data_IF_900080783699
#
_entry.id   IF_900080783699
#
_cell.length_a   1.000
_cell.length_b   1.000
_cell.length_c   1.000
_cell.angle_alpha   90.00
_cell.angle_beta   90.00
_cell.angle_gamma   90.00
#
_symmetry.space_group_name_H-M   'P 1'
#
loop_
_entity.id
_entity.type
_entity.pdbx_description
1 polymer ?
#
# COMPACT_ATOMS: atom_id res chain seq x y z
N UNK A 1 31.25 -1.08 -9.62
CA UNK A 1 30.60 -0.70 -11.41
C UNK A 1 30.99 0.20 -11.75
N UNK A 2 32.00 0.44 -12.79
CA UNK A 2 32.80 1.66 -13.32
C UNK A 2 31.61 2.51 -14.70
N UNK A 3 30.93 2.76 -13.95
CA UNK A 3 29.81 3.48 -15.06
C UNK A 3 30.38 4.77 -15.92
N UNK A 4 31.66 4.83 -15.96
CA UNK A 4 32.26 5.90 -17.05
C UNK A 4 32.61 5.11 -17.95
N UNK A 5 31.83 4.03 -18.74
CA UNK A 5 31.59 3.87 -19.90
C UNK A 5 30.88 3.67 -20.70
N UNK A 6 29.79 3.76 -19.94
CA UNK A 6 28.41 3.69 -20.94
C UNK A 6 28.00 5.30 -21.20
N UNK A 7 28.14 5.55 -22.28
CA UNK A 7 27.16 7.12 -22.59
C UNK A 7 25.74 6.37 -23.09
N UNK A 8 24.83 6.18 -22.06
CA UNK A 8 23.49 5.95 -21.89
C UNK A 8 22.35 6.85 -22.88
N UNK A 9 22.50 6.46 -24.12
CA UNK A 9 21.16 6.91 -25.11
C UNK A 9 19.88 7.17 -24.70
N UNK A 10 19.35 7.82 -25.01
CA UNK A 10 17.58 7.85 -24.72
C UNK A 10 16.90 6.38 -25.31
N UNK A 11 17.47 6.27 -26.68
CA UNK A 11 17.17 4.94 -27.05
C UNK A 11 17.35 3.57 -26.55
N UNK A 12 18.67 3.50 -25.78
CA UNK A 12 19.27 2.50 -24.90
C UNK A 12 18.12 3.08 -23.77
N UNK A 13 18.04 3.64 -22.92
CA UNK A 13 17.31 3.40 -21.66
C UNK A 13 15.46 2.91 -22.12
N UNK A 14 15.30 3.17 -23.63
CA UNK A 14 13.76 2.71 -23.92
C UNK A 14 13.99 1.19 -24.15
N UNK A 15 15.15 0.71 -25.16
CA UNK A 15 15.00 -0.93 -25.35
C UNK A 15 15.08 -1.44 -23.97
N UNK A 16 15.65 -0.72 -22.70
CA UNK A 16 15.29 -1.68 -21.52
C UNK A 16 14.60 -1.12 -20.70
N UNK A 17 13.53 -0.80 -20.81
CA UNK A 17 12.22 -0.21 -20.49
C UNK A 17 12.53 1.05 -19.48
N UNK A 18 13.60 1.57 -19.26
CA UNK A 18 13.95 2.14 -18.25
C UNK A 18 13.56 3.67 -18.41
N UNK A 19 13.27 4.14 -19.75
CA UNK A 19 13.05 5.93 -20.14
C UNK A 19 12.01 6.30 -19.42
N UNK A 20 10.89 5.82 -19.00
CA UNK A 20 9.75 6.66 -18.19
C UNK A 20 10.09 6.66 -16.94
N UNK A 21 11.06 5.40 -15.93
CA UNK A 21 11.09 5.70 -14.78
C UNK A 21 12.73 6.86 -14.65
N UNK A 22 13.47 6.88 -15.68
CA UNK A 22 14.73 7.71 -15.62
C UNK A 22 14.05 9.26 -15.64
N UNK A 23 12.98 9.79 -16.84
CA UNK A 23 12.04 11.05 -16.67
C UNK A 23 11.35 11.22 -15.88
N UNK A 24 10.37 9.97 -14.67
CA UNK A 24 9.59 10.21 -13.41
C UNK A 24 11.39 11.21 -12.76
N UNK A 25 12.21 10.52 -12.42
CA UNK A 25 13.34 10.73 -11.80
C UNK A 25 14.09 11.98 -11.38
N UNK A 26 14.15 12.43 -13.08
CA UNK A 26 14.56 13.67 -13.52
C UNK A 26 13.46 14.82 -13.06
N UNK A 27 12.22 14.49 -13.24
CA UNK A 27 11.17 15.40 -12.82
C UNK A 27 11.04 15.41 -11.71
N UNK A 28 11.14 14.35 -10.57
CA UNK A 28 11.84 14.47 -8.76
C UNK A 28 12.80 15.53 -8.67
N UNK A 29 13.71 15.16 -9.26
CA UNK A 29 14.87 16.17 -9.26
C UNK A 29 14.92 17.80 -9.49
N UNK A 30 14.05 18.00 -10.55
CA UNK A 30 13.69 19.35 -10.76
C UNK A 30 12.59 19.89 -9.70
N UNK A 31 11.88 19.50 -9.34
CA UNK A 31 10.72 19.59 -8.09
C UNK A 31 11.57 19.83 -6.77
N UNK A 32 12.24 19.04 -6.33
CA UNK A 32 13.29 19.42 -4.96
C UNK A 32 14.40 19.73 -4.95
N UNK A 33 15.07 20.94 -6.23
CA UNK A 33 15.99 21.45 -5.96
C UNK A 33 16.65 22.72 -5.37
N UNK A 34 14.98 23.14 -5.05
CA UNK A 34 14.80 24.45 -4.18
C UNK A 34 15.08 24.56 -3.14
N UNK A 35 14.79 22.71 -2.43
CA UNK A 35 14.21 22.03 -0.99
C UNK A 35 16.24 22.61 -0.63
N UNK A 36 15.84 23.11 0.61
CA UNK A 36 17.68 22.84 1.17
C UNK A 36 17.82 22.40 2.59
N UNK A 37 17.96 21.82 3.06
CA UNK A 37 18.74 20.62 4.15
C UNK A 37 19.56 21.83 4.72
N UNK A 38 19.18 21.78 6.03
CA UNK A 38 20.22 22.46 7.06
C UNK A 38 21.43 21.37 7.52
N UNK A 39 22.58 21.52 7.50
CA UNK A 39 23.45 20.02 8.33
C UNK A 39 23.12 19.45 9.38
N UNK A 40 22.73 20.25 10.38
CA UNK A 40 22.37 19.72 11.82
C UNK A 40 21.50 18.74 11.27
N UNK A 41 20.64 18.74 9.94
CA UNK A 41 19.52 18.24 10.46
C UNK A 41 19.79 17.08 9.60
N UNK A 42 20.80 16.96 9.17
CA UNK A 42 21.64 15.60 7.79
C UNK A 42 21.62 14.49 8.60
N UNK A 43 22.26 14.86 9.60
CA UNK A 43 22.40 13.40 10.54
C UNK A 43 21.29 12.23 10.91
N UNK A 44 20.34 13.32 11.53
CA UNK A 44 19.04 12.67 11.92
C UNK A 44 18.07 12.38 10.85
N UNK A 45 18.45 12.63 9.32
CA UNK A 45 17.71 12.09 8.54
C UNK A 45 17.97 10.85 7.76
N UNK A 46 19.57 10.74 8.10
CA UNK A 46 20.24 9.36 7.99
C UNK A 46 20.16 8.57 8.73
N UNK A 47 19.87 8.88 10.06
CA UNK A 47 19.59 7.70 11.18
C UNK A 47 17.89 7.41 10.93
N UNK A 48 17.13 8.21 10.81
CA UNK A 48 15.83 7.81 10.75
C UNK A 48 15.19 6.53 9.28
N UNK A 49 16.51 7.10 8.43
CA UNK A 49 16.28 6.30 6.96
C UNK A 49 16.75 4.58 7.52
N UNK A 50 18.15 4.74 8.16
CA UNK A 50 18.72 3.71 8.79
C UNK A 50 17.52 2.54 9.73
N UNK A 51 17.15 3.62 10.50
CA UNK A 51 15.85 2.48 10.95
C UNK A 51 14.77 2.39 10.59
N UNK A 52 14.49 3.16 9.54
CA UNK A 52 13.46 2.13 8.70
C UNK A 52 13.15 1.55 7.94
N UNK A 53 14.94 1.03 7.70
CA UNK A 53 15.14 -0.08 7.13
C UNK A 53 15.77 -1.04 7.67
N UNK A 54 15.54 -1.22 8.85
CA UNK A 54 15.83 -2.20 9.96
C UNK A 54 17.46 -2.38 9.88
N UNK A 55 18.41 -1.34 9.59
CA UNK A 55 19.89 -1.86 9.42
C UNK A 55 19.88 -1.50 10.86
N UNK A 56 20.63 -2.27 11.65
CA UNK A 56 20.98 -2.43 13.16
C UNK A 56 22.39 -2.29 13.08
N UNK A 57 23.25 -2.16 12.34
CA UNK A 57 24.68 -2.68 12.45
C UNK A 57 25.40 -1.35 11.57
N UNK A 58 26.34 -0.41 11.89
CA UNK A 58 27.42 -0.24 10.86
C UNK A 58 27.70 -1.03 9.89
N UNK A 59 28.31 -1.86 10.29
CA UNK A 59 28.34 -3.73 9.25
C UNK A 59 27.75 -4.08 8.37
N UNK A 60 25.97 -3.76 8.66
CA UNK A 60 24.96 -4.17 7.67
C UNK A 60 24.77 -2.65 6.82
N UNK A 61 25.41 -1.47 7.28
CA UNK A 61 24.79 -0.71 6.76
C UNK A 61 25.96 -0.47 5.33
N UNK A 62 27.61 -0.79 6.10
CA UNK A 62 28.45 -0.57 4.75
C UNK A 62 28.38 -1.49 4.07
N UNK A 63 27.54 -3.03 3.80
CA UNK A 63 27.11 -3.98 2.81
C UNK A 63 26.52 -3.75 2.28
N UNK A 64 24.90 -3.12 2.97
CA UNK A 64 24.07 -2.29 1.99
C UNK A 64 24.47 -1.05 0.75
N UNK A 65 25.23 -0.69 1.40
CA UNK A 65 25.87 0.44 0.79
C UNK A 65 26.62 0.17 -0.98
N UNK A 66 27.82 -0.89 -0.35
CA UNK A 66 28.15 -1.88 -1.55
C UNK A 66 27.45 -2.18 -2.45
N UNK A 67 26.66 -3.06 -1.73
CA UNK A 67 25.55 -4.20 -2.63
C UNK A 67 24.81 -3.45 -3.45
N UNK A 68 24.45 -1.83 -3.17
CA UNK A 68 23.55 -0.87 -3.99
C UNK A 68 24.16 0.37 -4.39
N UNK A 69 25.77 0.35 -4.45
CA UNK A 69 26.87 0.83 -5.57
C UNK A 69 26.96 2.24 -5.06
N UNK A 70 27.08 2.51 -3.74
CA UNK A 70 26.65 3.72 -3.26
C UNK A 70 28.21 3.89 -2.37
N UNK A 71 29.10 5.08 -2.53
CA UNK A 71 30.05 5.78 -1.63
C UNK A 71 29.37 6.53 -0.35
N UNK A 72 29.95 7.01 0.63
CA UNK A 72 29.39 7.86 1.53
C UNK A 72 28.97 8.94 1.32
N UNK A 73 29.23 9.44 0.20
CA UNK A 73 28.53 10.88 -0.42
C UNK A 73 27.57 10.41 -1.22
N UNK A 74 27.43 9.48 -2.30
CA UNK A 74 25.97 9.10 -2.89
C UNK A 74 25.36 8.70 -2.04
N UNK A 75 25.48 7.84 -0.70
CA UNK A 75 24.09 7.62 0.06
C UNK A 75 23.55 8.81 0.45
N UNK A 76 24.48 9.49 1.13
CA UNK A 76 24.05 11.01 1.85
C UNK A 76 23.00 11.92 0.79
N UNK A 77 23.59 11.81 -0.18
CA UNK A 77 22.69 12.19 -1.47
C UNK A 77 21.47 11.44 -1.97
N UNK A 78 21.37 10.75 -2.09
CA UNK A 78 20.19 9.47 -2.39
C UNK A 78 19.27 9.42 -0.85
N UNK A 79 19.49 9.77 0.14
CA UNK A 79 19.16 9.41 1.24
C UNK A 79 18.05 10.75 1.73
N UNK A 80 19.09 11.87 1.48
CA UNK A 80 18.37 13.36 1.55
C UNK A 80 17.40 13.55 0.53
N UNK A 81 17.87 13.23 -0.55
CA UNK A 81 17.02 13.01 -2.00
C UNK A 81 15.38 12.82 -1.51
N UNK A 82 15.27 11.34 -1.14
CA UNK A 82 14.42 10.95 -0.19
C UNK A 82 13.26 12.12 0.34
N UNK A 83 14.06 12.26 1.28
CA UNK A 83 13.29 13.03 1.99
C UNK A 83 12.91 14.31 1.71
N UNK A 84 13.98 15.19 0.46
CA UNK A 84 13.38 16.32 -0.25
C UNK A 84 12.26 16.04 -0.91
N UNK A 85 11.81 14.83 -1.55
CA UNK A 85 10.74 14.35 -1.85
C UNK A 85 9.56 14.39 -1.10
N UNK A 86 10.08 13.44 -0.02
CA UNK A 86 8.47 13.81 0.98
C UNK A 86 8.01 15.04 1.37
N UNK A 87 9.05 15.69 1.41
CA UNK A 87 8.85 17.51 2.56
C UNK A 87 8.20 18.07 0.96
N UNK A 88 8.65 18.21 -0.34
CA UNK A 88 7.93 18.49 -1.44
C UNK A 88 6.49 18.17 -1.58
N UNK A 89 6.61 16.94 -1.81
CA UNK A 89 5.14 16.00 -1.86
C UNK A 89 3.89 16.25 -0.74
N UNK A 90 4.34 16.37 0.81
CA UNK A 90 3.71 16.95 1.84
C UNK A 90 3.28 18.62 1.52
N UNK A 91 4.20 19.58 1.52
CA UNK A 91 3.91 20.62 1.06
C UNK A 91 3.04 20.98 0.34
N UNK A 92 3.26 20.38 -1.11
CA UNK A 92 2.21 20.28 -2.41
C UNK A 92 0.78 19.92 -2.08
N UNK A 93 0.43 18.81 -1.03
CA UNK A 93 -0.23 18.04 -1.27
C UNK A 93 -1.43 18.45 -0.15
N UNK A 94 -0.69 18.83 1.14
CA UNK A 94 -0.96 19.09 2.38
C UNK A 94 -2.89 19.76 2.42
N UNK A 95 -3.07 20.24 1.78
CA UNK A 95 -4.50 21.29 2.23
C UNK A 95 -5.28 20.35 0.94
N UNK A 96 -5.09 19.28 0.34
CA UNK A 96 -5.85 18.24 -0.56
C UNK A 96 -6.13 16.73 0.40
N UNK A 97 -5.00 16.44 1.17
CA UNK A 97 -5.57 15.21 1.93
C UNK A 97 -6.43 14.98 2.90
N UNK A 98 -7.44 16.34 3.09
CA UNK A 98 -8.53 15.99 3.74
C UNK A 98 -9.72 15.47 2.72
N UNK A 99 -9.34 16.63 1.95
CA UNK A 99 -10.62 16.39 0.64
C UNK A 99 -10.57 14.69 0.17
N UNK A 100 -9.16 14.29 -0.05
CA UNK A 100 -8.96 13.41 -0.94
C UNK A 100 -9.12 11.79 0.10
N UNK A 101 -9.09 11.95 1.65
CA UNK A 101 -9.34 11.39 2.59
C UNK A 101 -11.05 10.94 2.62
N UNK A 102 -11.58 11.90 2.60
CA UNK A 102 -12.80 11.76 2.70
C UNK A 102 -13.53 11.16 1.49
N UNK A 103 -13.22 11.45 -0.12
CA UNK A 103 -13.42 11.15 -1.04
C UNK A 103 -13.23 9.39 -0.78
N UNK A 104 -12.35 9.37 0.01
CA UNK A 104 -11.80 7.52 0.07
C UNK A 104 -11.52 6.87 0.78
N UNK A 105 -12.27 7.46 1.97
CA UNK A 105 -13.06 6.76 3.48
C UNK A 105 -13.98 5.86 3.57
N UNK A 106 -15.00 5.77 2.49
CA UNK A 106 -15.71 4.81 2.27
C UNK A 106 -15.42 3.43 1.81
N UNK A 107 -14.18 3.30 1.21
CA UNK A 107 -13.32 2.88 0.31
C UNK A 107 -12.66 1.83 1.23
N UNK A 108 -11.61 3.03 2.53
CA UNK A 108 -10.93 2.33 2.94
C UNK A 108 -11.60 1.65 4.42
N UNK A 109 -13.11 1.90 4.98
CA UNK A 109 -13.54 0.73 5.55
C UNK A 109 -13.18 -0.38 5.86
N UNK A 110 -13.10 -1.26 6.58
CA UNK A 110 -13.07 -2.72 6.85
C UNK A 110 -13.86 -2.46 8.24
N UNK A 111 -14.51 -4.49 7.69
CA UNK A 111 -15.86 -4.54 8.09
C UNK A 111 -15.74 -6.21 8.26
N UNK A 112 -16.29 -6.78 8.92
CA UNK A 112 -16.70 -8.47 8.87
C UNK A 112 -18.17 -8.43 9.08
N UNK A 113 -18.87 -9.11 8.06
CA UNK A 113 -20.02 -9.22 7.97
C UNK A 113 -20.39 -11.12 8.08
N UNK A 114 -21.54 -11.65 8.02
CA UNK A 114 -21.56 -13.42 7.55
C UNK A 114 -22.73 -13.37 6.76
N UNK A 115 -22.64 -13.60 5.41
CA UNK A 115 -23.68 -14.61 4.50
C UNK A 115 -23.51 -15.73 4.32
N UNK A 116 -25.15 -15.90 3.90
CA UNK A 116 -25.68 -17.40 3.62
C UNK A 116 -25.58 -17.22 2.16
N UNK A 117 -25.23 -18.23 1.50
CA UNK A 117 -25.48 -18.16 -0.24
C UNK A 117 -26.03 -19.45 -0.64
N UNK A 118 -27.65 -20.01 -1.00
CA UNK A 118 -27.92 -20.61 -1.73
C UNK A 118 -28.56 -20.25 -3.02
N UNK A 119 -28.68 -21.06 -3.33
CA UNK A 119 -29.33 -21.17 -5.37
C UNK A 119 -31.28 -21.10 -5.08
N UNK A 120 -31.82 -21.65 -4.31
CA UNK A 120 -32.89 -21.83 -4.43
C UNK A 120 -33.45 -21.32 -3.17
N UNK A 121 -34.44 -20.09 -4.16
CA UNK A 121 -35.13 -18.74 -3.39
C UNK A 121 -35.97 -18.90 -2.60
N UNK A 122 -37.02 -20.17 -2.65
CA UNK A 122 -37.82 -21.05 -1.52
C UNK A 122 -36.67 -21.43 -0.40
N UNK A 123 -35.76 -22.18 -0.53
CA UNK A 123 -34.80 -22.55 0.67
C UNK A 123 -34.45 -21.31 1.63
N UNK A 124 -33.82 -20.36 0.58
CA UNK A 124 -33.09 -19.20 1.42
C UNK A 124 -34.08 -18.45 2.28
N UNK A 125 -35.41 -18.33 1.66
CA UNK A 125 -36.77 -17.78 2.82
C UNK A 125 -37.10 -18.52 3.88
N UNK A 126 -37.10 -20.12 3.69
CA UNK A 126 -37.22 -21.13 4.57
C UNK A 126 -36.06 -20.94 5.75
N UNK A 127 -34.98 -21.10 5.77
CA UNK A 127 -33.77 -20.58 6.33
C UNK A 127 -33.61 -19.43 7.19
N UNK A 128 -34.21 -18.10 5.83
CA UNK A 128 -34.03 -17.13 6.98
C UNK A 128 -35.06 -16.91 7.91
N UNK A 129 -36.45 -17.47 8.10
CA UNK A 129 -37.33 -17.69 8.53
C UNK A 129 -36.98 -18.64 10.09
N UNK A 130 -36.49 -19.51 9.90
CA UNK A 130 -35.49 -20.71 11.09
C UNK A 130 -34.79 -19.76 11.65
N UNK A 131 -34.12 -18.61 11.79
CA UNK A 131 -32.49 -18.05 11.74
C UNK A 131 -33.82 -17.30 12.54
N UNK A 132 -34.68 -16.43 12.12
CA UNK A 132 -35.82 -15.38 12.67
C UNK A 132 -36.48 -15.88 13.98
N UNK A 133 -37.14 -17.37 13.74
CA UNK A 133 -37.58 -17.84 14.57
C UNK A 133 -36.93 -18.58 16.09
N UNK A 134 -35.87 -18.96 15.58
CA UNK A 134 -35.01 -19.06 16.45
C UNK A 134 -34.58 -20.47 16.92
N UNK A 135 -35.01 -20.95 15.93
CA UNK A 135 -34.84 -22.42 15.65
C UNK A 135 -33.18 -23.21 15.35
N UNK A 136 -32.23 -21.77 14.66
CA UNK A 136 -31.09 -22.73 14.94
C UNK A 136 -30.34 -21.10 14.72
N UNK A 137 -29.23 -21.10 14.82
CA UNK A 137 -28.43 -20.34 14.89
C UNK A 137 -28.18 -20.01 13.12
N UNK A 138 -27.37 -18.86 13.08
CA UNK A 138 -26.88 -18.16 11.60
C UNK A 138 -25.55 -19.37 11.13
N UNK A 139 -24.86 -19.46 12.38
CA UNK A 139 -23.87 -20.25 12.49
C UNK A 139 -23.75 -21.49 11.78
N UNK A 140 -24.91 -22.28 12.42
CA UNK A 140 -25.04 -23.45 12.05
C UNK A 140 -25.65 -23.82 10.76
N UNK A 141 -26.84 -22.96 10.54
CA UNK A 141 -27.25 -22.90 9.23
C UNK A 141 -26.27 -22.61 7.90
N UNK A 142 -25.35 -21.59 8.08
CA UNK A 142 -24.66 -21.30 6.82
C UNK A 142 -23.51 -22.31 6.48
N UNK A 143 -22.99 -23.30 7.75
CA UNK A 143 -22.49 -24.50 8.07
C UNK A 143 -22.82 -25.14 6.62
N UNK A 144 -24.39 -25.43 6.87
CA UNK A 144 -25.11 -26.65 6.31
C UNK A 144 -25.46 -26.64 5.28
N UNK A 145 -25.65 -25.38 4.64
CA UNK A 145 -26.44 -24.77 3.66
C UNK A 145 -25.87 -23.87 2.74
N UNK A 146 -24.82 -23.20 3.04
CA UNK A 146 -23.96 -22.30 2.10
C UNK A 146 -23.28 -22.93 1.48
N UNK A 147 -23.56 -22.31 0.30
CA UNK A 147 -22.89 -22.89 -1.50
C UNK A 147 -21.57 -22.09 -1.44
N UNK A 148 -21.43 -21.55 -0.70
CA UNK A 148 -19.72 -20.71 -0.83
C UNK A 148 -18.61 -21.03 0.26
N UNK A 149 -17.45 -20.89 0.28
CA UNK A 149 -16.07 -20.46 0.79
C UNK A 149 -16.72 -20.69 2.18
N UNK A 150 -17.19 -19.22 2.40
CA UNK A 150 -17.80 -19.09 3.95
C UNK A 150 -18.27 -19.94 4.96
N UNK A 151 -18.90 -21.29 4.13
CA UNK A 151 -19.63 -22.08 4.72
C UNK A 151 -18.69 -22.78 5.89
N UNK A 152 -17.81 -22.93 5.96
CA UNK A 152 -16.57 -23.74 6.21
C UNK A 152 -16.69 -22.36 7.61
N UNK A 153 -16.20 -21.75 8.04
CA UNK A 153 -16.09 -20.40 8.45
C UNK A 153 -17.75 -20.27 9.46
N UNK A 154 -18.89 -20.61 9.26
CA UNK A 154 -20.51 -20.32 9.31
C UNK A 154 -20.70 -19.19 9.06
N UNK A 155 -20.03 -18.84 7.60
CA UNK A 155 -20.70 -17.62 7.14
C UNK A 155 -20.64 -16.48 6.88
N UNK A 156 -18.63 -16.44 8.12
CA UNK A 156 -18.43 -14.80 8.77
C UNK A 156 -17.38 -14.60 7.29
N UNK A 157 -17.01 -13.92 6.96
CA UNK A 157 -16.23 -13.11 5.98
C UNK A 157 -16.18 -11.62 6.52
N UNK A 158 -14.44 -11.48 6.77
CA UNK A 158 -13.61 -10.44 7.40
C UNK A 158 -12.71 -11.08 8.36
N UNK A 159 -11.87 -9.82 8.85
CA UNK A 159 -12.21 -8.45 7.96
C UNK A 159 -11.74 -7.96 6.49
N UNK A 160 -12.70 -7.29 5.80
CA UNK A 160 -12.29 -7.16 4.45
C UNK A 160 -12.65 -5.68 4.26
N UNK A 161 -11.62 -5.34 3.30
CA UNK A 161 -12.26 -3.78 2.68
C UNK A 161 -13.71 -3.86 2.14
N UNK A 162 -14.52 -3.00 2.16
CA UNK A 162 -15.60 -2.39 1.92
C UNK A 162 -15.44 -2.71 -0.16
N UNK A 163 -14.20 -2.11 -0.39
CA UNK A 163 -13.93 -2.09 -1.93
C UNK A 163 -14.18 -3.32 -2.48
N UNK A 164 -13.47 -4.58 -1.49
CA UNK A 164 -13.31 -5.73 -1.99
C UNK A 164 -14.63 -6.46 -1.97
N UNK A 165 -16.16 -5.74 -1.29
CA UNK A 165 -17.18 -6.77 -1.51
C UNK A 165 -18.06 -6.30 -2.25
N UNK A 166 -18.97 -6.81 -3.08
CA UNK A 166 -19.68 -7.34 -3.99
C UNK A 166 -20.69 -5.38 -3.71
N UNK A 167 -20.65 -4.68 -4.86
CA UNK A 167 -21.06 -3.06 -5.14
C UNK A 167 -22.69 -3.30 -4.04
N UNK A 168 -23.32 -4.24 -4.20
CA UNK A 168 -24.67 -4.57 -4.20
C UNK A 168 -25.16 -4.90 -2.64
N UNK A 169 -24.07 -6.01 -1.73
CA UNK A 169 -23.53 -6.09 -0.38
C UNK A 169 -23.19 -4.88 0.23
N UNK A 170 -22.20 -3.98 -0.25
CA UNK A 170 -21.85 -2.69 0.19
C UNK A 170 -22.42 -1.89 0.27
N UNK A 171 -24.12 -1.92 -0.45
CA UNK A 171 -25.30 -0.46 -0.28
C UNK A 171 -25.54 -1.11 0.76
N UNK A 172 -25.74 -2.00 1.06
CA UNK A 172 -26.46 -3.00 2.42
C UNK A 172 -25.90 -2.65 3.61
N UNK A 173 -24.31 -2.92 3.78
CA UNK A 173 -23.36 -2.66 5.36
C UNK A 173 -23.37 -1.48 5.34
#
# INVERSE_FOLDING_TARGET
>A
YNLKMYNISKEKLASWGLLKKFTIEQTIDKKVIDISVDESSVKSILEEWVKSKNIRSNQELEKWKKENGFDDNGFKEFVIRIWKWKEWCKKEFENEIPSYYLKRKPLLDVLTYSILRVKDQNLAIELYLRIKEGESTFKTIAKKYSEGKESSNGGIIGPVSISNVHPLLAKLL
#
